data_IF_537667291399
#
_entry.id   IF_537667291399
#
_cell.length_a   1.000
_cell.length_b   1.000
_cell.length_c   1.000
_cell.angle_alpha   90.00
_cell.angle_beta   90.00
_cell.angle_gamma   90.00
#
_symmetry.space_group_name_H-M   'P 1'
#
loop_
_entity.id
_entity.type
_entity.pdbx_description
1 polymer ?
#
# COMPACT_ATOMS: atom_id res chain seq x y z
N UNK A 1 -23.30 -53.07 -15.89
CA UNK A 1 -23.53 -51.85 -16.14
C UNK A 1 -22.48 -50.84 -15.16
N UNK A 2 -21.68 -50.47 -15.67
CA UNK A 2 -20.48 -49.71 -14.79
C UNK A 2 -20.39 -48.24 -14.86
N UNK A 3 -20.97 -47.62 -14.00
CA UNK A 3 -21.01 -45.84 -14.10
C UNK A 3 -19.56 -45.94 -13.82
N UNK A 4 -19.24 -45.25 -14.74
CA UNK A 4 -17.90 -44.04 -14.80
C UNK A 4 -18.00 -42.87 -14.79
N UNK A 5 -18.23 -42.14 -13.31
CA UNK A 5 -18.49 -40.80 -13.42
C UNK A 5 -17.32 -39.93 -13.75
N UNK A 6 -17.67 -39.06 -14.13
CA UNK A 6 -16.08 -38.45 -14.95
C UNK A 6 -15.68 -37.54 -13.43
N UNK A 7 -13.95 -38.00 -13.54
CA UNK A 7 -13.58 -37.05 -12.25
C UNK A 7 -12.59 -36.01 -13.42
N UNK A 8 -12.99 -35.89 -15.10
CA UNK A 8 -11.33 -35.22 -15.47
C UNK A 8 -12.17 -33.29 -15.59
N UNK A 9 -13.56 -33.20 -15.25
CA UNK A 9 -14.00 -31.76 -14.97
C UNK A 9 -13.44 -30.69 -14.11
N UNK A 10 -13.07 -31.77 -13.17
CA UNK A 10 -12.36 -30.80 -11.74
C UNK A 10 -10.96 -30.61 -11.80
N UNK A 11 -10.09 -31.36 -12.47
CA UNK A 11 -8.95 -31.22 -13.19
C UNK A 11 -8.40 -30.25 -13.84
N UNK A 12 -9.28 -29.66 -14.96
CA UNK A 12 -9.59 -28.63 -15.96
C UNK A 12 -9.38 -27.48 -15.09
N UNK A 13 -10.66 -27.59 -14.45
CA UNK A 13 -10.53 -26.31 -13.57
C UNK A 13 -9.88 -25.83 -12.65
N UNK A 14 -9.52 -26.48 -11.90
CA UNK A 14 -8.47 -26.44 -11.07
C UNK A 14 -7.02 -25.85 -11.54
N UNK A 15 -6.68 -26.67 -12.73
CA UNK A 15 -5.39 -26.09 -13.45
C UNK A 15 -5.75 -25.22 -14.04
N UNK A 16 -6.79 -24.32 -14.58
CA UNK A 16 -7.19 -23.11 -15.43
C UNK A 16 -7.11 -22.11 -14.50
N UNK A 17 -7.84 -22.46 -13.07
CA UNK A 17 -7.78 -21.47 -12.23
C UNK A 17 -6.00 -21.03 -11.14
N UNK A 18 -5.47 -22.42 -11.39
CA UNK A 18 -3.97 -21.84 -10.70
C UNK A 18 -2.96 -21.43 -11.91
N UNK A 19 -3.46 -21.19 -13.09
CA UNK A 19 -2.82 -20.86 -14.43
C UNK A 19 -3.32 -19.21 -14.47
N UNK A 20 -4.56 -18.94 -14.21
CA UNK A 20 -4.94 -17.37 -13.86
C UNK A 20 -4.18 -16.80 -12.60
N UNK A 21 -4.04 -17.29 -11.60
CA UNK A 21 -3.88 -17.15 -10.70
C UNK A 21 -2.22 -17.12 -10.68
N UNK A 22 -1.27 -17.73 -11.19
CA UNK A 22 0.25 -17.46 -11.37
C UNK A 22 0.23 -16.39 -12.71
N UNK A 23 -0.69 -16.46 -14.00
CA UNK A 23 -0.51 -15.28 -15.01
C UNK A 23 -1.00 -14.14 -14.22
N UNK A 24 -1.67 -13.92 -13.33
CA UNK A 24 -2.15 -12.30 -12.81
C UNK A 24 -1.43 -11.67 -11.71
N UNK A 25 -0.82 -13.11 -10.62
CA UNK A 25 0.96 -12.85 -10.03
C UNK A 25 2.12 -12.38 -10.73
N UNK A 26 2.27 -12.90 -12.30
CA UNK A 26 3.30 -12.48 -13.05
C UNK A 26 2.74 -11.36 -13.44
N UNK A 27 1.78 -10.94 -13.33
CA UNK A 27 1.47 -9.31 -14.44
C UNK A 27 1.67 -8.11 -13.08
N UNK A 28 1.53 -8.63 -12.02
CA UNK A 28 1.47 -7.88 -10.74
C UNK A 28 3.16 -8.15 -10.31
N UNK A 29 4.12 -8.81 -10.77
CA UNK A 29 5.32 -9.22 -10.62
C UNK A 29 6.44 -8.58 -11.61
N UNK A 30 5.42 -8.18 -12.43
CA UNK A 30 6.43 -7.52 -13.78
C UNK A 30 6.16 -6.31 -13.90
N UNK A 31 5.31 -5.46 -12.89
CA UNK A 31 5.51 -4.24 -12.87
C UNK A 31 6.48 -3.88 -11.49
N UNK A 32 7.22 -4.55 -11.06
CA UNK A 32 8.21 -4.15 -9.66
C UNK A 32 9.75 -4.14 -10.36
N UNK A 33 9.78 -3.72 -11.86
CA UNK A 33 11.07 -3.66 -12.29
C UNK A 33 11.35 -2.04 -11.00
N UNK A 34 12.02 -2.35 -10.22
CA UNK A 34 12.95 -1.40 -9.23
C UNK A 34 13.57 -0.19 -10.29
N UNK A 35 13.10 0.93 -10.89
CA UNK A 35 14.04 2.11 -11.10
C UNK A 35 13.45 2.93 -12.20
N UNK A 36 12.11 2.82 -12.64
CA UNK A 36 12.09 2.88 -14.05
C UNK A 36 10.68 3.70 -13.88
N UNK A 37 10.96 5.15 -13.50
CA UNK A 37 9.45 5.92 -13.34
C UNK A 37 9.10 6.09 -15.21
N UNK A 38 8.01 4.92 -15.21
CA UNK A 38 7.48 5.32 -16.36
C UNK A 38 6.61 6.33 -16.57
N UNK A 39 7.05 7.24 -17.64
CA UNK A 39 6.07 8.59 -18.03
C UNK A 39 4.28 8.15 -17.88
N UNK A 40 3.44 8.54 -17.06
CA UNK A 40 1.83 8.02 -17.40
C UNK A 40 1.73 8.48 -19.03
N UNK A 41 0.55 6.99 -19.30
CA UNK A 41 0.15 7.73 -20.63
C UNK A 41 -0.83 9.14 -20.37
N UNK A 42 -0.95 10.36 -20.73
CA UNK A 42 -1.79 11.29 -21.17
C UNK A 42 -3.35 10.50 -21.09
N UNK A 43 -3.87 11.25 -20.01
CA UNK A 43 -5.64 10.64 -19.60
C UNK A 43 -6.64 12.20 -19.93
N UNK A 44 -8.10 11.71 -19.95
CA UNK A 44 -8.75 12.64 -20.79
C UNK A 44 -9.23 13.13 -19.24
N UNK A 45 -9.45 14.35 -18.74
CA UNK A 45 -9.75 15.50 -17.65
C UNK A 45 -11.05 15.65 -18.14
N UNK A 46 -12.12 15.75 -17.27
CA UNK A 46 -13.26 16.56 -17.57
C UNK A 46 -13.57 17.38 -16.01
N UNK A 47 -14.25 18.09 -16.64
CA UNK A 47 -14.31 19.66 -15.62
C UNK A 47 -15.96 19.46 -15.08
N UNK A 48 -16.51 19.73 -14.05
CA UNK A 48 -17.90 19.64 -14.00
C UNK A 48 -18.37 21.19 -14.16
N UNK A 49 -19.58 21.37 -14.34
CA UNK A 49 -20.49 22.18 -14.43
C UNK A 49 -20.31 23.29 -13.27
N UNK A 50 -20.52 24.48 -13.44
CA UNK A 50 -20.38 25.39 -12.11
C UNK A 50 -21.24 24.85 -10.32
N UNK A 51 -20.80 24.80 -9.65
CA UNK A 51 -20.79 24.74 -8.48
C UNK A 51 -21.04 25.35 -7.18
N UNK A 52 -21.29 24.94 -6.20
CA UNK A 52 -21.29 25.64 -4.96
C UNK A 52 -19.97 26.46 -4.55
N UNK A 53 -19.41 27.16 -4.13
CA UNK A 53 -18.10 27.97 -4.30
C UNK A 53 -18.47 28.53 -2.50
N UNK A 54 -16.98 28.24 -1.69
CA UNK A 54 -17.46 28.73 -0.39
C UNK A 54 -16.42 29.62 0.12
N UNK A 55 -15.58 30.25 -0.77
CA UNK A 55 -14.50 31.44 -0.19
C UNK A 55 -14.93 32.45 -1.52
N UNK A 56 -14.52 33.72 -0.95
CA UNK A 56 -14.56 35.08 -1.98
C UNK A 56 -13.17 35.44 -1.80
N UNK A 57 -12.37 36.25 -3.25
CA UNK A 57 -11.76 36.84 -3.48
C UNK A 57 -12.09 38.66 -3.50
N UNK A 58 -11.14 39.57 -3.07
CA UNK A 58 -11.47 40.70 -3.91
C UNK A 58 -10.46 40.90 -4.98
N UNK A 59 -11.18 41.85 -5.80
CA UNK A 59 -11.37 41.75 -6.95
C UNK A 59 -10.28 43.62 -7.22
N UNK A 60 -9.96 44.00 -8.38
CA UNK A 60 -9.12 44.89 -8.42
C UNK A 60 -10.10 46.07 -8.57
N UNK A 61 -11.24 46.12 -8.58
CA UNK A 61 -12.17 47.01 -7.98
C UNK A 61 -12.63 47.79 -6.72
N UNK A 62 -12.30 46.66 -5.37
CA UNK A 62 -12.71 46.24 -4.68
C UNK A 62 -13.36 45.62 -3.86
N UNK A 63 -14.16 44.62 -4.69
CA UNK A 63 -15.47 44.16 -4.48
C UNK A 63 -15.01 42.80 -3.96
N UNK A 64 -15.67 42.05 -3.92
CA UNK A 64 -15.61 40.58 -2.97
C UNK A 64 -16.70 39.96 -3.85
N UNK A 65 -16.10 39.05 -4.49
CA UNK A 65 -16.27 37.84 -5.57
C UNK A 65 -16.15 36.53 -5.24
N UNK A 66 -17.67 35.72 -5.50
CA UNK A 66 -17.48 34.21 -5.45
C UNK A 66 -16.01 33.86 -6.12
N UNK A 67 -15.25 32.48 -5.85
CA UNK A 67 -14.35 32.22 -6.02
C UNK A 67 -14.33 30.76 -6.90
N UNK A 68 -14.60 30.91 -8.07
CA UNK A 68 -15.07 29.62 -8.84
C UNK A 68 -13.93 28.50 -8.79
N UNK A 69 -14.19 27.72 -8.17
CA UNK A 69 -14.07 26.03 -8.19
C UNK A 69 -14.63 24.98 -9.05
N UNK A 70 -14.10 24.76 -10.02
CA UNK A 70 -14.95 23.41 -10.51
C UNK A 70 -14.15 22.04 -10.13
N UNK A 71 -15.21 20.98 -10.26
CA UNK A 71 -14.38 19.69 -10.03
C UNK A 71 -14.18 18.63 -11.01
N UNK A 72 -12.64 18.43 -11.24
CA UNK A 72 -12.12 17.66 -12.28
C UNK A 72 -12.21 16.35 -11.74
N UNK A 73 -11.74 15.45 -12.39
CA UNK A 73 -12.28 14.18 -13.02
C UNK A 73 -11.45 13.23 -14.01
N UNK A 74 -10.49 12.40 -14.00
CA UNK A 74 -9.98 11.42 -14.69
C UNK A 74 -11.10 10.61 -15.28
N UNK A 75 -11.36 10.70 -16.65
CA UNK A 75 -12.48 10.35 -17.12
C UNK A 75 -12.41 8.47 -17.03
N UNK A 76 -11.56 7.70 -17.23
CA UNK A 76 -11.33 6.50 -17.36
C UNK A 76 -10.83 6.02 -15.92
N UNK A 77 -10.64 6.67 -14.78
CA UNK A 77 -10.86 6.05 -13.48
C UNK A 77 -11.45 6.38 -12.87
N UNK A 78 -11.88 8.11 -12.73
CA UNK A 78 -13.00 8.37 -12.04
C UNK A 78 -12.22 9.05 -10.64
N UNK A 79 -10.27 8.99 -10.86
CA UNK A 79 -9.54 9.34 -10.17
C UNK A 79 -9.58 11.12 -9.99
N UNK A 80 -9.79 11.58 -8.56
CA UNK A 80 -10.32 13.13 -8.83
C UNK A 80 -8.80 13.49 -8.88
N UNK A 81 -9.13 14.74 -10.09
CA UNK A 81 -8.00 15.81 -10.45
C UNK A 81 -8.16 17.08 -9.84
N UNK A 82 -6.92 17.90 -9.70
CA UNK A 82 -7.15 18.88 -9.12
C UNK A 82 -6.04 19.78 -9.96
N UNK A 83 -6.49 21.52 -10.06
CA UNK A 83 -5.64 22.37 -11.45
C UNK A 83 -4.56 22.76 -10.57
N UNK A 84 -3.48 22.88 -10.95
CA UNK A 84 -2.21 23.44 -10.68
C UNK A 84 -1.98 24.87 -10.75
N UNK A 85 -2.60 25.32 -11.96
CA UNK A 85 -2.92 26.85 -12.32
C UNK A 85 -4.14 27.13 -12.47
N UNK A 86 -4.33 28.39 -11.58
CA UNK A 86 -5.55 28.81 -10.98
C UNK A 86 -6.68 29.76 -12.38
N UNK A 87 -5.19 29.92 -12.97
CA UNK A 87 -5.53 30.99 -13.84
C UNK A 87 -6.17 30.60 -15.06
N UNK A 88 -6.10 29.89 -15.82
CA UNK A 88 -6.03 28.79 -17.08
C UNK A 88 -7.85 28.59 -17.28
N UNK A 89 -8.03 28.13 -18.03
CA UNK A 89 -9.14 27.87 -18.42
C UNK A 89 -9.33 25.75 -17.75
N UNK A 90 -10.60 25.94 -17.59
CA UNK A 90 -10.65 24.37 -17.12
C UNK A 90 -11.00 23.37 -18.15
N UNK A 91 -10.01 22.39 -17.71
CA UNK A 91 -10.04 20.96 -19.12
C UNK A 91 -11.40 20.26 -19.38
N UNK A 92 -11.90 19.94 -20.50
CA UNK A 92 -12.59 18.92 -21.00
C UNK A 92 -12.30 17.90 -22.03
N UNK A 93 -12.89 17.01 -22.55
CA UNK A 93 -12.53 15.83 -23.00
C UNK A 93 -11.84 15.99 -24.24
N UNK A 94 -11.81 16.96 -25.04
CA UNK A 94 -11.22 17.87 -26.26
C UNK A 94 -9.99 18.59 -26.35
N UNK A 95 -9.43 18.76 -25.27
CA UNK A 95 -8.29 19.08 -24.81
C UNK A 95 -7.26 17.95 -24.64
N UNK A 96 -5.80 18.71 -24.52
CA UNK A 96 -4.87 17.05 -24.85
C UNK A 96 -3.73 17.60 -23.55
N UNK A 97 -3.53 16.53 -23.23
CA UNK A 97 -2.36 16.53 -21.80
C UNK A 97 -1.10 16.16 -22.65
N UNK A 98 0.03 16.68 -21.96
CA UNK A 98 1.10 15.31 -22.41
C UNK A 98 1.22 14.25 -21.53
N UNK A 99 2.41 13.38 -21.80
CA UNK A 99 2.49 12.34 -21.18
C UNK A 99 2.91 12.81 -19.08
N UNK A 100 2.12 12.13 -18.52
CA UNK A 100 2.35 12.34 -16.79
C UNK A 100 3.62 11.92 -16.19
N UNK A 101 3.99 12.72 -15.44
CA UNK A 101 5.08 12.72 -14.19
C UNK A 101 4.74 13.16 -13.03
N UNK A 102 5.32 12.17 -12.35
CA UNK A 102 5.25 12.25 -10.73
C UNK A 102 6.12 13.54 -9.89
N UNK A 103 4.92 14.22 -9.22
CA UNK A 103 5.38 15.18 -8.63
C UNK A 103 7.34 15.06 -7.93
N UNK A 104 7.62 14.10 -8.28
CA UNK A 104 9.41 14.30 -7.05
C UNK A 104 9.87 14.30 -8.53
N UNK A 105 9.59 13.99 -9.88
CA UNK A 105 10.39 14.00 -11.05
C UNK A 105 10.27 15.44 -11.46
N UNK A 106 8.81 15.61 -11.64
CA UNK A 106 8.65 17.47 -12.16
C UNK A 106 9.10 18.93 -10.95
N UNK A 107 9.59 18.33 -9.65
CA UNK A 107 9.79 19.43 -8.61
C UNK A 107 11.03 18.74 -7.71
N UNK A 108 11.71 17.49 -8.03
CA UNK A 108 12.47 17.13 -7.27
C UNK A 108 12.11 16.89 -5.67
N UNK A 109 13.04 16.08 -4.92
CA UNK A 109 12.71 15.35 -3.71
C UNK A 109 12.83 16.82 -2.50
N UNK A 110 11.52 17.49 -2.38
CA UNK A 110 11.86 19.06 -1.21
C UNK A 110 10.87 19.23 -0.64
N UNK A 111 10.70 20.41 -0.04
CA UNK A 111 9.53 20.92 1.17
C UNK A 111 8.28 21.23 -0.05
N UNK A 112 8.83 21.45 -1.21
CA UNK A 112 7.66 21.67 -2.46
C UNK A 112 6.72 20.29 -2.74
N UNK A 113 7.55 19.75 -2.82
CA UNK A 113 6.62 18.32 -2.94
C UNK A 113 6.05 17.08 -1.87
N UNK A 114 7.08 17.41 -1.18
CA UNK A 114 6.22 16.87 0.21
C UNK A 114 5.05 17.63 0.89
N UNK A 115 4.82 18.86 0.60
CA UNK A 115 3.71 19.94 1.09
C UNK A 115 2.46 19.37 0.04
N UNK A 116 2.72 19.35 -1.13
CA UNK A 116 2.06 18.60 -2.05
C UNK A 116 1.66 17.41 -1.65
N UNK A 117 2.51 16.15 -1.24
CA UNK A 117 1.80 15.01 -0.89
C UNK A 117 1.11 14.67 0.18
N UNK A 118 1.55 15.97 1.22
CA UNK A 118 0.70 16.15 2.71
C UNK A 118 -0.60 16.41 2.17
N UNK A 119 -0.89 17.77 1.44
CA UNK A 119 -2.58 18.08 1.40
C UNK A 119 -3.22 17.15 0.24
N UNK A 120 -2.62 16.27 -0.51
CA UNK A 120 -3.45 15.01 -0.99
C UNK A 120 -3.92 13.81 -0.24
N UNK A 121 -2.56 14.13 0.93
CA UNK A 121 -2.56 12.43 1.95
C UNK A 121 -3.61 12.81 3.01
N UNK A 122 -3.91 14.15 3.58
CA UNK A 122 -4.99 14.48 4.62
C UNK A 122 -6.10 15.04 4.10
N UNK A 123 -6.15 15.44 2.57
CA UNK A 123 -7.57 16.19 2.00
C UNK A 123 -8.08 15.20 1.02
N UNK A 124 -9.11 15.42 0.38
CA UNK A 124 -9.73 14.67 -0.74
C UNK A 124 -9.52 14.22 -1.53
N UNK A 125 -9.45 12.68 -2.56
CA UNK A 125 -9.80 12.00 -1.49
C UNK A 125 -9.45 10.62 -0.65
N UNK A 126 -8.24 11.28 -0.29
CA UNK A 126 -7.17 10.44 0.90
C UNK A 126 -7.97 10.02 2.01
N UNK A 127 -8.32 11.04 2.41
CA UNK A 127 -9.47 11.51 3.92
C UNK A 127 -10.63 11.54 3.42
N UNK A 128 -11.47 10.76 4.56
CA UNK A 128 -12.80 10.91 4.38
C UNK A 128 -13.21 12.03 4.80
N UNK A 129 -14.31 13.22 4.04
CA UNK A 129 -14.69 14.18 4.35
C UNK A 129 -15.33 14.29 5.49
N UNK A 130 -16.22 13.22 5.91
CA UNK A 130 -17.19 12.91 6.95
C UNK A 130 -16.36 12.88 8.51
N UNK A 131 -14.87 12.54 8.54
CA UNK A 131 -13.87 12.81 9.55
C UNK A 131 -13.95 14.47 9.99
N UNK A 132 -14.14 15.16 8.99
CA UNK A 132 -14.16 16.60 9.85
C UNK A 132 -16.02 17.20 9.75
N UNK A 133 -16.60 16.51 9.54
CA UNK A 133 -18.08 16.88 9.10
C UNK A 133 -18.21 17.68 8.09
N UNK A 134 -17.87 17.34 6.99
CA UNK A 134 -17.99 17.98 5.68
C UNK A 134 -18.43 16.93 4.72
N UNK A 135 -18.86 17.98 3.88
CA UNK A 135 -19.62 16.97 1.93
C UNK A 135 -18.05 16.72 1.67
N UNK A 136 -18.30 15.82 0.62
CA UNK A 136 -17.28 15.59 -0.49
C UNK A 136 -17.11 16.98 -1.32
N UNK A 137 -17.87 17.66 -1.49
CA UNK A 137 -17.77 19.12 -2.23
C UNK A 137 -17.07 20.17 -1.02
N UNK A 138 -17.26 20.63 -0.19
CA UNK A 138 -16.42 20.83 0.36
C UNK A 138 -15.66 20.83 1.03
N UNK A 139 -14.99 19.41 0.77
CA UNK A 139 -13.53 18.92 0.92
C UNK A 139 -12.48 18.89 -0.37
N UNK A 140 -13.49 18.37 -0.93
CA UNK A 140 -12.30 18.83 -2.28
C UNK A 140 -12.52 20.32 -2.70
N UNK A 141 -13.51 21.21 -2.62
CA UNK A 141 -13.16 22.46 -2.37
C UNK A 141 -11.91 23.05 -1.58
N UNK A 142 -11.97 22.42 -0.60
CA UNK A 142 -10.67 23.32 0.37
C UNK A 142 -9.32 22.68 -0.44
N UNK A 143 -9.31 21.04 -0.47
CA UNK A 143 -8.40 20.77 -0.74
C UNK A 143 -7.58 21.45 -2.28
N UNK A 144 -8.73 21.85 -3.39
CA UNK A 144 -8.31 22.47 -4.73
C UNK A 144 -7.39 23.85 -3.76
N UNK A 145 -8.47 24.76 -3.17
CA UNK A 145 -7.83 25.61 -2.77
C UNK A 145 -6.53 25.87 -2.22
N UNK A 146 -6.06 24.78 -1.17
CA UNK A 146 -4.88 24.41 -0.42
C UNK A 146 -3.85 24.16 -1.13
N UNK A 147 -3.93 23.58 -2.06
CA UNK A 147 -3.15 23.20 -3.46
C UNK A 147 -2.68 24.48 -4.03
N UNK A 148 -3.41 25.52 -4.16
CA UNK A 148 -3.43 26.61 -5.32
C UNK A 148 -2.96 27.58 -4.59
N UNK A 149 -3.09 27.83 -3.19
CA UNK A 149 -2.28 28.44 -2.32
C UNK A 149 -1.12 28.19 -1.61
N UNK A 150 -0.72 26.79 -1.46
CA UNK A 150 0.39 26.31 -1.16
C UNK A 150 1.27 26.49 -2.68
N UNK A 151 0.83 26.51 -3.81
CA UNK A 151 1.86 26.55 -5.10
C UNK A 151 2.00 28.28 -5.54
N UNK A 152 0.88 29.30 -5.02
CA UNK A 152 1.38 30.65 -5.10
C UNK A 152 2.24 30.90 -3.84
N UNK A 153 2.51 30.19 -2.70
CA UNK A 153 3.29 30.84 -1.96
C UNK A 153 4.72 29.97 -2.19
N UNK A 154 4.83 29.35 -3.31
CA UNK A 154 6.18 28.91 -3.24
C UNK A 154 6.61 29.77 -4.66
N UNK A 155 5.69 30.31 -5.26
CA UNK A 155 6.49 31.29 -5.94
C UNK A 155 5.52 30.13 -7.68
N UNK A 156 4.96 29.62 -7.56
CA UNK A 156 4.29 28.94 -8.80
C UNK A 156 2.91 29.50 -8.96
N UNK A 157 2.72 30.08 -10.26
CA UNK A 157 1.89 30.68 -11.19
C UNK A 157 0.23 30.70 -10.42
N UNK A 158 -0.42 31.28 -10.37
CA UNK A 158 -1.98 31.04 -10.20
C UNK A 158 -2.89 32.13 -11.11
N UNK A 159 -2.23 32.93 -11.53
CA UNK A 159 -2.97 33.83 -12.20
C UNK A 159 -3.69 34.74 -11.75
N UNK A 160 -3.13 34.86 -10.41
CA UNK A 160 -3.94 35.42 -9.26
C UNK A 160 -2.93 35.83 -7.77
N UNK A 161 -2.92 36.89 -7.16
CA UNK A 161 -2.13 37.13 -5.81
C UNK A 161 -3.20 36.67 -4.47
N UNK A 162 -4.13 36.62 -5.29
CA UNK A 162 -5.04 36.35 -3.62
C UNK A 162 -5.49 34.57 -3.31
N UNK A 163 -4.72 34.21 -3.98
CA UNK A 163 -4.20 33.04 -3.66
C UNK A 163 -2.90 32.77 -2.53
N UNK A 164 -2.35 33.95 -2.42
CA UNK A 164 -1.46 34.20 -1.56
C UNK A 164 -2.19 34.65 -0.16
N UNK A 165 -1.80 33.43 0.90
CA UNK A 165 -2.71 34.44 1.84
C UNK A 165 -2.50 35.68 2.17
N UNK A 166 -1.02 35.76 2.62
CA UNK A 166 -0.16 37.08 2.50
C UNK A 166 -0.78 38.25 2.15
N UNK A 167 -1.44 38.25 0.86
CA UNK A 167 -1.98 39.18 0.29
C UNK A 167 -3.60 39.76 0.57
N UNK A 168 -3.98 38.85 1.78
CA UNK A 168 -5.26 39.17 2.60
C UNK A 168 -6.43 39.27 1.72
N UNK A 169 -6.70 39.05 0.60
CA UNK A 169 -7.51 39.24 -0.18
C UNK A 169 -8.53 38.00 -0.84
N UNK A 170 -8.20 36.86 0.34
CA UNK A 170 -9.43 35.76 0.30
C UNK A 170 -9.90 35.39 1.91
N UNK A 171 -11.44 35.05 1.78
CA UNK A 171 -11.76 34.94 2.72
C UNK A 171 -12.86 33.65 2.74
N UNK A 172 -13.42 33.18 3.57
CA UNK A 172 -15.09 32.40 3.09
C UNK A 172 -15.49 33.15 3.00
N UNK A 173 -17.09 32.91 2.44
CA UNK A 173 -18.19 33.23 2.24
C UNK A 173 -18.87 33.89 3.01
N UNK A 174 -18.98 33.96 4.47
CA UNK A 174 -19.59 34.44 5.72
C UNK A 174 -20.70 32.86 6.13
N UNK A 175 -20.76 32.16 5.06
CA UNK A 175 -21.53 31.17 5.24
C UNK A 175 -21.08 30.31 6.36
N UNK A 176 -21.67 29.32 7.38
CA UNK A 176 -21.53 28.33 8.06
C UNK A 176 -20.79 27.02 7.74
N UNK A 177 -20.94 26.64 6.54
CA UNK A 177 -20.47 25.74 5.61
C UNK A 177 -19.28 26.27 4.83
N UNK A 178 -18.99 27.94 4.75
CA UNK A 178 -17.97 28.00 4.09
C UNK A 178 -17.08 28.52 5.12
N UNK A 179 -17.29 28.70 6.35
CA UNK A 179 -16.45 28.70 7.38
C UNK A 179 -15.87 27.13 7.48
N UNK A 180 -16.43 26.38 8.06
CA UNK A 180 -16.12 24.89 8.46
C UNK A 180 -14.66 24.25 6.73
N UNK A 181 -15.47 24.57 5.50
CA UNK A 181 -14.82 24.68 4.76
C UNK A 181 -13.20 25.40 4.80
N UNK A 182 -13.53 26.54 4.93
CA UNK A 182 -12.31 27.35 5.48
C UNK A 182 -11.44 27.15 6.97
N UNK A 183 -11.86 26.66 7.30
CA UNK A 183 -10.96 25.80 8.55
C UNK A 183 -10.22 24.14 7.67
N UNK A 184 -10.72 23.88 7.10
CA UNK A 184 -10.21 22.62 6.79
C UNK A 184 -9.11 23.02 5.49
N UNK A 185 -9.50 23.72 5.17
CA UNK A 185 -8.55 24.64 4.14
C UNK A 185 -7.18 25.16 4.36
N UNK A 186 -7.38 25.73 5.94
CA UNK A 186 -6.32 26.04 6.89
C UNK A 186 -5.31 24.59 7.31
N UNK A 187 -6.31 23.98 8.09
CA UNK A 187 -5.61 22.64 8.13
C UNK A 187 -4.83 22.04 7.00
N UNK A 188 -5.19 21.41 6.11
CA UNK A 188 -4.38 21.32 5.01
C UNK A 188 -3.27 21.85 4.66
N UNK A 189 -3.16 23.23 4.69
CA UNK A 189 -2.26 24.34 4.40
C UNK A 189 -1.38 24.29 5.68
N UNK A 190 -1.53 23.99 6.50
CA UNK A 190 -0.81 23.65 7.94
C UNK A 190 0.51 22.81 7.78
N UNK A 191 -0.36 21.34 7.51
CA UNK A 191 0.81 20.42 7.19
C UNK A 191 1.52 20.37 6.18
N UNK A 192 1.03 20.92 4.74
CA UNK A 192 1.68 21.48 3.32
C UNK A 192 3.08 22.08 3.95
N UNK A 193 2.85 23.43 4.64
CA UNK A 193 3.92 24.16 5.37
C UNK A 193 4.92 23.67 5.83
N UNK A 194 4.50 22.86 6.79
CA UNK A 194 5.22 22.06 7.82
C UNK A 194 6.09 20.62 6.76
N UNK A 195 5.54 20.89 5.91
CA UNK A 195 6.10 19.69 5.21
C UNK A 195 6.55 18.59 5.45
N UNK A 196 6.40 17.96 6.40
CA UNK A 196 7.02 16.65 7.37
C UNK A 196 7.07 15.13 6.21
N UNK A 197 7.67 14.31 5.79
CA UNK A 197 7.27 13.69 5.28
C UNK A 197 6.54 12.41 6.11
N UNK A 198 5.47 11.81 5.11
CA UNK A 198 4.58 10.49 5.72
C UNK A 198 5.28 9.46 5.95
N UNK A 199 5.19 8.85 7.29
CA UNK A 199 6.11 7.91 7.46
C UNK A 199 5.26 6.94 6.87
N UNK A 200 5.63 5.41 6.51
CA UNK A 200 5.11 4.36 5.89
C UNK A 200 5.82 3.68 6.34
N UNK A 201 5.02 1.99 7.14
CA UNK A 201 5.88 0.99 7.37
C UNK A 201 4.93 -0.12 7.39
N UNK A 202 5.22 -1.37 7.27
CA UNK A 202 5.12 -2.83 7.48
C UNK A 202 5.93 -3.49 8.67
N UNK A 203 5.07 -4.01 9.19
CA UNK A 203 6.08 -4.97 10.51
C UNK A 203 4.78 -6.37 10.14
N UNK A 204 6.48 -7.70 10.02
CA UNK A 204 6.04 -8.77 10.27
C UNK A 204 6.79 -9.37 11.42
N UNK A 205 5.46 -9.45 12.81
CA UNK A 205 6.05 -9.99 13.85
C UNK A 205 5.39 -11.76 14.63
N UNK A 206 6.85 -12.45 14.36
CA UNK A 206 6.20 -13.87 14.41
C UNK A 206 5.64 -13.62 15.68
N UNK A 207 4.43 -14.76 15.84
CA UNK A 207 3.35 -14.96 16.98
C UNK A 207 3.79 -16.41 17.33
N UNK A 208 4.36 -17.33 17.06
CA UNK A 208 5.18 -18.39 17.30
C UNK A 208 6.16 -18.24 17.03
N UNK A 209 6.89 -19.47 17.72
CA UNK A 209 8.28 -20.44 17.53
C UNK A 209 7.88 -21.26 16.13
N UNK A 210 8.78 -21.89 15.46
CA UNK A 210 8.69 -22.53 14.14
C UNK A 210 8.51 -24.13 14.67
N UNK A 211 7.19 -24.62 14.41
CA UNK A 211 6.40 -26.14 15.02
C UNK A 211 6.67 -26.76 13.65
N UNK A 212 6.64 -27.91 14.22
CA UNK A 212 5.69 -29.06 12.75
C UNK A 212 4.17 -29.15 12.45
N UNK A 213 3.83 -28.89 11.09
CA UNK A 213 2.57 -29.24 11.04
C UNK A 213 2.59 -29.89 10.16
N UNK A 214 2.59 -31.59 10.21
CA UNK A 214 2.47 -32.67 9.25
C UNK A 214 4.13 -32.39 9.10
N UNK A 215 4.08 -32.85 7.27
CA UNK A 215 5.43 -32.60 6.41
C UNK A 215 5.98 -31.52 6.63
N UNK A 216 5.75 -30.33 7.40
CA UNK A 216 5.77 -28.89 7.32
C UNK A 216 6.73 -28.32 8.17
N UNK A 217 7.19 -27.24 7.98
CA UNK A 217 7.90 -26.53 9.20
C UNK A 217 6.94 -25.69 8.97
N UNK A 218 6.63 -25.18 10.05
CA UNK A 218 5.21 -23.96 10.18
C UNK A 218 5.68 -23.04 11.11
N UNK A 219 5.47 -21.79 10.81
CA UNK A 219 5.45 -20.41 11.58
C UNK A 219 4.14 -19.50 11.74
N UNK A 220 3.69 -18.90 12.44
CA UNK A 220 3.10 -17.96 12.13
C UNK A 220 3.65 -16.57 12.61
N UNK A 221 2.94 -15.72 11.76
CA UNK A 221 3.08 -13.83 11.81
C UNK A 221 2.41 -13.27 11.96
N UNK A 222 2.27 -11.91 12.96
CA UNK A 222 1.48 -10.82 12.27
C UNK A 222 1.49 -9.77 11.83
N UNK A 223 1.37 -9.56 10.46
CA UNK A 223 1.51 -8.40 9.51
C UNK A 223 1.08 -7.10 9.95
N UNK A 224 1.50 -6.25 10.22
CA UNK A 224 0.70 -5.04 10.23
C UNK A 224 1.24 -3.90 9.88
N UNK A 225 0.73 -2.40 9.54
CA UNK A 225 1.06 -1.49 8.81
C UNK A 225 0.20 -0.37 8.99
N UNK A 226 1.68 0.65 8.96
CA UNK A 226 1.15 2.22 9.23
C UNK A 226 1.24 2.88 7.94
N UNK A 227 -0.14 3.90 7.73
CA UNK A 227 -0.26 4.73 6.16
C UNK A 227 0.01 3.46 4.68
N UNK A 228 -0.36 2.52 4.91
CA UNK A 228 -0.35 1.52 3.95
C UNK A 228 -2.29 1.42 3.60
N UNK A 229 -2.72 2.23 2.96
CA UNK A 229 -4.38 2.29 2.17
C UNK A 229 -4.76 0.82 1.56
N UNK A 230 -3.78 0.30 1.05
CA UNK A 230 -3.66 -0.50 -0.27
C UNK A 230 -3.63 -1.81 -0.21
N UNK A 231 -3.15 -2.26 1.24
CA UNK A 231 -3.14 -3.32 2.06
C UNK A 231 -1.74 -3.88 1.59
N UNK A 232 -1.46 -4.78 1.69
CA UNK A 232 -0.12 -5.81 1.54
C UNK A 232 0.10 -6.45 0.53
N UNK A 233 1.29 -6.94 -0.28
CA UNK A 233 1.80 -8.25 -0.37
C UNK A 233 3.14 -8.87 -0.11
N UNK A 234 2.82 -10.31 -0.43
CA UNK A 234 4.16 -11.24 0.04
C UNK A 234 4.93 -11.12 -1.20
N UNK A 235 6.13 -11.18 -1.00
CA UNK A 235 7.08 -11.47 -2.05
C UNK A 235 7.71 -12.65 -1.58
N UNK A 236 8.26 -13.79 -2.22
CA UNK A 236 7.85 -15.17 -1.56
C UNK A 236 8.92 -15.51 -2.67
N UNK A 237 9.61 -15.33 -2.86
CA UNK A 237 10.57 -15.54 -4.13
C UNK A 237 11.52 -16.26 -3.58
N UNK A 238 11.57 -15.97 -2.43
CA UNK A 238 13.19 -16.86 -1.48
C UNK A 238 12.43 -17.91 -0.44
N UNK A 239 11.54 -18.09 -0.93
CA UNK A 239 10.87 -19.52 -0.09
C UNK A 239 10.67 -20.78 -1.24
N UNK A 240 11.22 -22.14 -0.56
CA UNK A 240 11.57 -23.28 -0.95
C UNK A 240 10.08 -23.38 -1.76
N UNK A 241 10.48 -24.66 -3.05
CA UNK A 241 9.22 -25.06 -3.64
C UNK A 241 8.76 -25.68 -2.93
N UNK A 242 6.92 -25.90 -2.97
CA UNK A 242 6.08 -26.59 -2.23
C UNK A 242 5.74 -25.32 -0.93
N UNK A 243 6.22 -24.08 -0.67
CA UNK A 243 5.56 -23.09 0.33
C UNK A 243 3.91 -23.43 0.56
N UNK A 244 3.76 -22.90 1.51
CA UNK A 244 2.26 -22.64 1.77
C UNK A 244 2.24 -21.19 2.44
N UNK A 245 1.22 -20.08 2.02
CA UNK A 245 1.06 -19.19 3.17
C UNK A 245 -0.23 -19.00 3.17
N UNK A 246 -0.96 -19.50 4.70
CA UNK A 246 -2.49 -19.58 4.99
C UNK A 246 -2.38 -18.50 5.89
N UNK A 247 -3.93 -18.20 6.00
CA UNK A 247 -4.56 -16.82 5.88
C UNK A 247 -4.50 -15.74 5.74
N UNK A 248 -3.26 -15.53 4.78
CA UNK A 248 -3.36 -14.25 3.80
C UNK A 248 -4.85 -13.79 3.18
N UNK A 249 -4.83 -12.74 3.69
CA UNK A 249 -5.93 -11.67 2.46
C UNK A 249 -5.43 -10.64 1.30
N UNK A 250 -4.63 -10.43 2.37
CA UNK A 250 -3.81 -9.23 2.06
C UNK A 250 -4.11 -7.84 2.62
N UNK A 251 -5.02 -8.25 3.79
CA UNK A 251 -5.44 -7.15 4.29
C UNK A 251 -4.52 -6.92 5.71
N UNK A 252 -4.24 -5.79 6.28
CA UNK A 252 -3.72 -5.54 7.47
C UNK A 252 -4.00 -5.69 8.35
N UNK A 253 -3.13 -6.08 9.80
CA UNK A 253 -3.16 -6.31 10.80
C UNK A 253 -4.14 -8.22 11.01
N UNK A 254 -4.07 -8.72 9.97
CA UNK A 254 -4.08 -10.11 10.02
C UNK A 254 -2.91 -11.09 10.40
N UNK A 255 -3.04 -12.56 11.12
CA UNK A 255 -2.20 -13.64 11.16
C UNK A 255 -2.04 -14.14 10.04
N UNK A 256 -1.18 -14.69 9.46
CA UNK A 256 -0.64 -15.57 8.45
C UNK A 256 0.13 -17.00 9.10
N UNK A 257 -0.06 -17.77 8.84
CA UNK A 257 1.32 -18.77 8.70
C UNK A 257 2.03 -19.34 7.63
N UNK A 258 3.23 -19.04 7.86
CA UNK A 258 4.40 -19.71 6.29
C UNK A 258 4.59 -21.02 6.92
N UNK A 259 4.02 -21.59 5.43
CA UNK A 259 5.14 -22.98 6.10
C UNK A 259 5.65 -23.36 4.51
N UNK A 260 6.73 -24.64 4.77
CA UNK A 260 8.03 -25.07 4.01
C UNK A 260 8.10 -26.21 3.94
N UNK A 261 8.32 -27.39 3.68
CA UNK A 261 8.37 -28.40 3.25
C UNK A 261 9.21 -29.18 4.03
N UNK A 262 9.46 -29.71 5.27
CA UNK A 262 10.06 -30.55 6.23
C UNK A 262 11.30 -31.25 5.32
N UNK A 263 10.52 -31.91 4.41
CA UNK A 263 11.83 -32.63 3.51
C UNK A 263 12.77 -31.60 2.48
N UNK A 264 14.15 -31.97 3.19
CA UNK A 264 15.23 -31.68 2.43
C UNK A 264 15.57 -29.56 2.78
N UNK A 265 14.75 -29.63 3.53
CA UNK A 265 14.55 -27.76 4.23
C UNK A 265 14.98 -27.73 5.23
N UNK A 266 15.23 -28.94 5.96
CA UNK A 266 15.88 -28.78 7.60
C UNK A 266 17.00 -27.86 7.41
N UNK A 267 17.22 -27.15 8.74
CA UNK A 267 18.76 -26.09 8.96
C UNK A 267 18.55 -25.33 8.09
N UNK A 268 17.82 -24.90 7.15
CA UNK A 268 17.82 -23.50 6.47
C UNK A 268 17.45 -22.61 6.49
N UNK A 269 17.56 -21.65 6.41
CA UNK A 269 16.86 -20.16 6.80
C UNK A 269 15.98 -19.54 5.26
N UNK A 270 14.67 -19.77 5.56
CA UNK A 270 14.27 -18.64 4.04
C UNK A 270 13.37 -17.71 4.88
N UNK A 271 13.38 -16.94 4.03
CA UNK A 271 12.57 -15.82 4.04
C UNK A 271 11.09 -15.01 3.18
N UNK A 272 10.72 -14.40 3.37
CA UNK A 272 9.68 -14.08 2.60
C UNK A 272 9.80 -12.04 2.44
N UNK A 273 8.89 -11.41 2.12
CA UNK A 273 9.37 -9.93 2.34
C UNK A 273 7.24 -9.62 2.05
N UNK A 274 6.92 -9.17 3.48
CA UNK A 274 5.55 -8.52 3.38
C UNK A 274 5.54 -6.98 2.59
N UNK A 275 5.38 -6.39 1.31
CA UNK A 275 5.28 -5.18 1.01
C UNK A 275 3.75 -4.50 1.24
N UNK A 276 3.75 -3.80 2.14
CA UNK A 276 2.81 -2.20 2.66
C UNK A 276 2.47 -1.59 1.25
N UNK A 277 1.55 -1.52 0.89
CA UNK A 277 1.10 -0.58 -0.51
C UNK A 277 0.33 0.50 -0.02
N UNK A 278 0.88 2.00 -0.16
CA UNK A 278 0.12 3.18 0.05
C UNK A 278 0.21 3.55 -1.69
N UNK A 279 -1.18 4.24 -1.39
CA UNK A 279 -1.74 4.86 -3.11
C UNK A 279 -1.23 6.38 -3.11
N UNK A 280 -1.55 6.99 -1.52
CA UNK A 280 -1.59 8.57 -1.61
C UNK A 280 0.17 8.65 -1.11
N UNK A 281 0.96 8.51 -2.11
CA UNK A 281 2.46 8.74 -2.27
C UNK A 281 2.66 10.07 -3.14
N UNK A 282 4.17 10.58 -2.97
CA UNK A 282 4.27 11.87 -4.14
C UNK A 282 4.51 10.77 -5.59
N UNK A 283 4.84 9.42 -5.49
CA UNK A 283 5.07 8.82 -6.58
C UNK A 283 3.49 8.09 -7.41
N UNK A 284 2.60 8.06 -6.59
CA UNK A 284 0.88 8.07 -7.05
C UNK A 284 0.53 9.52 -7.16
N UNK A 285 0.78 10.77 -7.38
CA UNK A 285 0.54 12.35 -7.34
C UNK A 285 1.14 12.77 -8.79
N UNK A 286 0.65 12.30 -10.12
CA UNK A 286 0.53 12.67 -11.47
C UNK A 286 0.49 13.89 -11.92
N UNK A 287 1.28 14.77 -12.42
CA UNK A 287 1.09 16.09 -12.87
C UNK A 287 1.21 16.17 -14.59
N UNK A 288 -0.06 16.58 -15.30
CA UNK A 288 -0.13 16.54 -16.64
C UNK A 288 -0.33 18.11 -17.04
N UNK A 289 0.83 18.18 -17.58
CA UNK A 289 0.57 19.50 -18.70
C UNK A 289 -0.27 19.79 -19.76
N UNK A 290 -0.97 20.24 -19.69
CA UNK A 290 -1.89 20.56 -21.08
C UNK A 290 -1.12 20.55 -22.61
N UNK A 291 -1.23 20.52 -23.37
CA UNK A 291 -0.94 21.06 -24.48
C UNK A 291 -1.89 21.70 -25.36
N UNK A 292 -2.93 21.99 -24.99
CA UNK A 292 -3.85 22.97 -24.92
C UNK A 292 -3.39 24.56 -24.64
N UNK A 293 -3.59 25.81 -25.35
CA UNK A 293 -2.68 26.56 -24.95
C UNK A 293 -4.36 27.33 -24.14
N UNK A 294 -3.81 27.88 -22.83
CA UNK A 294 -4.71 28.47 -21.98
C UNK A 294 -5.39 27.09 -21.15
N UNK A 295 -5.41 25.94 -21.53
CA UNK A 295 -5.98 24.81 -20.58
C UNK A 295 -4.97 24.96 -19.44
N UNK A 296 -5.59 24.95 -18.00
CA UNK A 296 -4.73 24.58 -16.88
C UNK A 296 -4.35 23.23 -16.65
N UNK A 297 -2.78 23.28 -16.05
CA UNK A 297 -1.95 22.11 -15.70
C UNK A 297 -2.58 21.28 -14.54
N UNK A 298 -2.89 19.79 -15.10
CA UNK A 298 -3.46 18.77 -13.77
C UNK A 298 -2.56 18.33 -12.77
N UNK A 299 -3.13 18.09 -11.69
CA UNK A 299 -2.42 17.05 -10.99
C UNK A 299 -3.31 15.71 -10.53
N UNK A 300 -3.04 14.89 -10.31
CA UNK A 300 -4.28 13.93 -9.96
C UNK A 300 -3.43 12.71 -9.23
N UNK A 301 -4.33 11.79 -8.59
CA UNK A 301 -3.80 10.87 -7.81
C UNK A 301 -4.28 9.41 -8.23
N UNK A 302 -2.87 8.77 -8.92
CA UNK A 302 -3.22 7.93 -9.57
C UNK A 302 -4.08 6.43 -8.46
N UNK A 303 -4.78 5.72 -8.61
CA UNK A 303 -5.15 4.77 -7.87
C UNK A 303 -4.33 3.49 -7.51
N UNK A 304 -3.31 3.16 -8.21
CA UNK A 304 -2.73 2.31 -8.61
C UNK A 304 -1.24 2.45 -7.46
N UNK A 305 -0.99 1.61 -6.51
CA UNK A 305 0.08 2.02 -5.31
C UNK A 305 1.48 1.90 -6.51
N UNK A 306 2.18 2.90 -6.04
CA UNK A 306 3.68 2.94 -7.33
C UNK A 306 4.77 2.18 -6.41
N UNK A 307 4.71 2.94 -5.02
CA UNK A 307 5.71 2.16 -4.23
C UNK A 307 4.96 1.38 -2.42
N UNK A 308 5.91 0.60 -1.98
CA UNK A 308 5.25 -0.04 -0.94
C UNK A 308 6.52 -0.25 0.19
N UNK A 309 5.88 0.10 1.76
CA UNK A 309 7.14 -0.06 2.53
C UNK A 309 7.24 -1.28 2.84
N UNK A 310 8.41 -2.10 3.21
CA UNK A 310 8.96 -3.61 3.27
C UNK A 310 9.30 -4.11 4.84
N UNK A 311 9.19 -5.36 4.91
CA UNK A 311 9.90 -6.06 5.88
C UNK A 311 9.77 -7.36 6.04
N UNK A 312 10.57 -8.09 6.63
CA UNK A 312 11.15 -9.64 6.04
C UNK A 312 10.51 -10.38 7.66
N UNK A 313 9.49 -11.61 7.02
CA UNK A 313 9.76 -12.77 8.11
C UNK A 313 11.01 -13.36 7.53
N UNK A 314 11.04 -14.65 8.57
CA UNK A 314 11.95 -15.59 8.34
C UNK A 314 11.35 -16.68 9.06
N UNK A 315 12.05 -17.94 8.15
CA UNK A 315 11.59 -19.30 8.60
C UNK A 315 12.46 -20.09 8.20
N UNK A 316 12.77 -21.05 9.45
CA UNK A 316 13.44 -21.75 9.65
C UNK A 316 13.25 -23.06 10.53
N UNK A 317 13.46 -24.41 9.90
CA UNK A 317 12.94 -25.39 10.41
C UNK A 317 14.15 -26.00 11.33
N UNK A 318 14.01 -26.80 12.55
CA UNK A 318 15.20 -27.33 12.99
C UNK A 318 15.15 -29.11 12.95
N UNK A 319 15.71 -29.61 12.38
CA UNK A 319 16.15 -31.16 12.31
C UNK A 319 16.73 -31.25 13.53
N UNK A 320 16.11 -31.91 15.07
CA UNK A 320 17.20 -32.65 16.16
C UNK A 320 17.56 -33.80 15.86
N UNK A 321 18.69 -34.47 15.40
CA UNK A 321 19.16 -35.81 15.54
C UNK A 321 19.04 -35.84 17.28
N UNK A 322 18.66 -37.14 18.03
CA UNK A 322 18.55 -37.71 18.74
C UNK A 322 19.23 -39.39 19.10
N UNK A 323 20.39 -39.11 19.49
CA UNK A 323 21.49 -40.29 19.10
C UNK A 323 21.39 -40.72 20.80
N UNK A 324 21.17 -42.29 20.90
CA UNK A 324 20.88 -42.17 22.48
C UNK A 324 21.77 -43.80 22.70
N UNK A 325 22.65 -43.37 23.64
CA UNK A 325 23.71 -44.80 24.04
C UNK A 325 23.18 -44.97 24.85
N UNK A 326 23.73 -46.11 25.13
CA UNK A 326 23.24 -47.13 26.38
C UNK A 326 24.29 -47.90 26.64
N UNK A 327 25.71 -47.66 28.09
CA UNK A 327 26.37 -48.37 28.13
C UNK A 327 25.91 -48.91 30.01
N UNK A 328 26.70 -50.06 30.00
CA UNK A 328 26.77 -50.26 31.57
C UNK A 328 27.66 -49.22 32.13
N UNK A 329 27.34 -48.65 33.40
CA UNK A 329 28.48 -47.78 34.36
C UNK A 329 29.13 -48.83 35.00
N UNK A 330 29.59 -49.89 35.55
CA UNK A 330 30.48 -50.69 36.14
C UNK A 330 31.62 -51.25 34.84
N UNK A 331 30.88 -51.32 33.71
CA UNK A 331 31.80 -52.63 32.71
C UNK A 331 32.30 -51.54 31.71
N UNK A 332 31.18 -50.38 31.31
CA UNK A 332 31.28 -49.66 30.26
C UNK A 332 31.06 -50.39 28.77
N UNK A 333 30.54 -51.82 28.92
CA UNK A 333 29.92 -52.43 28.15
C UNK A 333 28.38 -51.65 27.42
N UNK A 334 28.32 -51.69 26.14
CA UNK A 334 27.14 -51.52 25.40
C UNK A 334 26.01 -52.41 25.78
N UNK A 335 24.85 -52.01 25.93
CA UNK A 335 23.95 -52.84 26.58
C UNK A 335 22.36 -52.84 25.40
N UNK A 336 22.09 -54.04 24.62
CA UNK A 336 20.98 -54.41 23.92
C UNK A 336 19.90 -54.42 24.69
N UNK A 337 19.00 -54.27 23.69
CA UNK A 337 17.40 -54.41 24.62
C UNK A 337 17.03 -53.25 25.57
N UNK A 338 17.41 -52.31 25.58
CA UNK A 338 16.79 -51.33 26.12
C UNK A 338 15.71 -50.23 25.60
N UNK A 339 14.44 -50.69 25.42
CA UNK A 339 13.60 -49.92 25.13
C UNK A 339 13.51 -48.46 25.92
N UNK A 340 13.64 -47.38 24.89
CA UNK A 340 13.26 -46.04 25.35
C UNK A 340 12.15 -45.40 24.44
N UNK A 341 11.77 -44.46 24.75
CA UNK A 341 10.36 -43.72 24.59
C UNK A 341 10.58 -42.05 24.57
N UNK A 342 10.72 -41.50 23.44
CA UNK A 342 10.91 -40.18 23.20
C UNK A 342 9.68 -39.01 23.33
N UNK A 343 9.05 -38.35 24.28
CA UNK A 343 8.21 -37.80 24.44
C UNK A 343 8.37 -36.28 23.85
N UNK A 344 7.38 -35.43 23.00
CA UNK A 344 7.46 -34.14 22.61
C UNK A 344 6.67 -33.60 24.04
N UNK A 345 6.23 -34.07 25.03
CA UNK A 345 5.36 -32.67 25.67
C UNK A 345 6.04 -33.26 27.41
N UNK A 346 5.86 -32.48 28.71
CA UNK A 346 6.96 -32.75 29.64
C UNK A 346 5.54 -34.02 30.36
N UNK A 347 4.11 -34.08 30.05
CA UNK A 347 3.18 -34.99 30.38
C UNK A 347 3.83 -36.24 30.52
N UNK A 348 4.19 -36.67 29.05
CA UNK A 348 4.68 -37.82 28.54
C UNK A 348 3.35 -38.99 27.73
N UNK A 349 2.62 -37.52 26.97
CA UNK A 349 1.33 -38.08 26.57
C UNK A 349 1.43 -37.99 25.15
N UNK A 350 2.28 -37.62 24.73
CA UNK A 350 3.12 -37.65 22.76
C UNK A 350 3.84 -37.93 22.92
N UNK A 351 3.87 -39.58 22.52
CA UNK A 351 5.12 -40.45 21.79
C UNK A 351 5.77 -39.39 20.58
N UNK A 352 6.93 -39.25 20.77
CA UNK A 352 7.60 -38.86 19.35
C UNK A 352 7.92 -40.33 18.78
N UNK A 353 8.95 -40.67 19.71
CA UNK A 353 9.50 -41.91 19.16
C UNK A 353 9.24 -43.21 20.28
N UNK A 354 9.43 -44.56 20.12
CA UNK A 354 9.81 -45.47 20.66
C UNK A 354 10.96 -46.47 19.86
N UNK A 355 12.43 -46.53 20.53
CA UNK A 355 13.12 -47.82 19.71
C UNK A 355 13.38 -48.16 21.25
N UNK A 356 14.68 -49.41 20.70
CA UNK A 356 15.39 -50.62 21.39
C UNK A 356 16.33 -50.57 20.50
N UNK A 357 17.79 -50.49 22.00
CA UNK A 357 18.75 -50.64 21.45
C UNK A 357 19.37 -52.02 20.96
N UNK A 358 20.45 -51.48 20.24
CA UNK A 358 20.59 -52.82 18.99
C UNK A 358 22.10 -53.46 20.02
N UNK A 359 22.17 -54.46 19.52
CA UNK A 359 23.85 -55.28 20.04
C UNK A 359 24.83 -54.49 19.60
N UNK A 360 24.85 -52.92 19.64
CA UNK A 360 25.88 -52.27 19.96
C UNK A 360 25.45 -51.04 20.89
N UNK A 361 24.69 -50.92 21.50
CA UNK A 361 23.74 -49.67 22.71
C UNK A 361 23.04 -49.00 21.89
N UNK A 362 22.95 -48.87 20.59
CA UNK A 362 22.22 -47.65 20.20
C UNK A 362 20.87 -47.83 19.37
#
# INVERSE_FOLDING_TARGET
MIIMKSTQKNYIYNRGQKLLANVLVLIMLFSITAGYVYASDPVIIESSAVQRNYFQYLNASGEWNDLDRRDHGVVSTGAVAYCMNAGDDSPHPFHSFSPGEDIFTTFGFGNFSIGLENIFFYGFPSTSPSVHSLTDRQARYATAMAISCFLSENGYDQGSDFYNLSAGTLRPDGTPEGQATWDYFIYLLTYARAANPISRSVSVTPTTDTYIDGSYYARSYRVTATNCNSGYTIDSASLPSGYEILGYTGTLGETITVRIPATSNANTPFSFTAIGWDNRTAANLIIQDSTTAGIQTMMYQSLLPAAGARDNGNIEGEDIDIDIEKIDLATGARLQGAEITVWTDSGRTNVFRSVVTDANGY
#
